data_IF_798808906670
#
_entry.id   IF_798808906670
#
_cell.length_a   1.000
_cell.length_b   1.000
_cell.length_c   1.000
_cell.angle_alpha   90.00
_cell.angle_beta   90.00
_cell.angle_gamma   90.00
#
_symmetry.space_group_name_H-M   'P 1'
#
loop_
_entity.id
_entity.type
_entity.pdbx_description
1 polymer ?
#
# COMPACT_ATOMS: atom_id res chain seq x y z
N UNK A 1 71.96 6.63 -25.44
CA UNK A 1 70.80 7.54 -25.99
C UNK A 1 69.31 6.62 -26.45
N UNK A 2 68.92 6.01 -25.19
CA UNK A 2 67.55 5.86 -25.05
C UNK A 2 66.93 6.06 -23.73
N UNK A 3 65.47 6.19 -23.35
CA UNK A 3 65.14 5.82 -22.49
C UNK A 3 64.71 7.05 -21.59
N UNK A 4 63.81 7.74 -22.42
CA UNK A 4 62.47 8.82 -21.24
C UNK A 4 61.28 8.69 -21.92
N UNK A 5 60.72 8.25 -23.01
CA UNK A 5 59.67 7.80 -23.39
C UNK A 5 58.34 7.61 -22.18
N UNK A 6 58.46 6.41 -21.78
CA UNK A 6 57.90 5.22 -20.75
C UNK A 6 57.30 6.03 -19.62
N UNK A 7 57.04 7.35 -18.72
CA UNK A 7 56.55 7.50 -17.63
C UNK A 7 55.00 8.52 -18.42
N UNK A 8 55.39 8.79 -19.35
CA UNK A 8 54.02 10.01 -19.75
C UNK A 8 52.16 9.20 -19.67
N UNK A 9 52.43 8.17 -20.59
CA UNK A 9 51.48 7.16 -20.74
C UNK A 9 51.05 6.55 -19.55
N UNK A 10 51.74 6.28 -18.47
CA UNK A 10 50.90 5.46 -17.00
C UNK A 10 50.19 6.75 -16.52
N UNK A 11 49.98 7.82 -16.94
CA UNK A 11 49.73 8.64 -15.46
C UNK A 11 48.08 9.36 -16.56
N UNK A 12 47.77 9.28 -17.77
CA UNK A 12 46.97 9.65 -18.34
C UNK A 12 45.92 8.82 -18.29
N UNK A 13 46.47 7.43 -18.37
CA UNK A 13 45.20 5.92 -18.05
C UNK A 13 45.29 6.20 -16.50
N UNK A 14 45.76 6.19 -15.35
CA UNK A 14 45.30 6.57 -14.21
C UNK A 14 44.30 8.10 -13.67
N UNK A 15 44.01 8.65 -14.39
CA UNK A 15 42.78 9.73 -14.86
C UNK A 15 41.59 9.19 -14.99
N UNK A 16 42.03 8.60 -16.51
CA UNK A 16 39.93 8.21 -16.69
C UNK A 16 39.88 6.79 -15.71
N UNK A 17 40.93 6.29 -15.01
CA UNK A 17 40.13 5.62 -13.95
C UNK A 17 39.12 5.82 -12.81
N UNK A 18 39.98 7.08 -12.16
CA UNK A 18 39.61 7.81 -11.17
C UNK A 18 38.53 8.66 -11.86
N UNK A 19 38.58 9.02 -13.07
CA UNK A 19 36.73 9.53 -13.61
C UNK A 19 35.78 8.41 -13.47
N UNK A 20 35.35 7.94 -13.82
CA UNK A 20 34.50 6.60 -14.38
C UNK A 20 34.06 6.06 -12.87
N UNK A 21 35.32 5.81 -11.63
CA UNK A 21 34.85 5.25 -10.44
C UNK A 21 34.20 6.38 -9.70
N UNK A 22 34.39 7.62 -9.86
CA UNK A 22 33.79 8.47 -9.32
C UNK A 22 32.30 8.74 -9.95
N UNK A 23 32.61 8.88 -11.33
CA UNK A 23 30.72 8.78 -11.99
C UNK A 23 30.32 7.47 -11.78
N UNK A 24 30.20 6.25 -10.95
CA UNK A 24 29.49 4.84 -10.31
C UNK A 24 29.24 5.00 -9.42
N UNK A 25 30.14 5.93 -8.29
CA UNK A 25 29.73 6.66 -7.05
C UNK A 25 28.72 7.44 -6.59
N UNK A 26 28.64 8.54 -7.99
CA UNK A 26 27.90 9.49 -7.54
C UNK A 26 26.30 8.52 -8.41
N UNK A 27 25.95 7.83 -9.18
CA UNK A 27 25.39 6.95 -9.97
C UNK A 27 24.51 6.28 -8.95
N UNK A 28 25.05 5.35 -8.04
CA UNK A 28 25.06 4.67 -6.68
C UNK A 28 24.44 5.61 -5.60
N UNK A 29 24.85 6.74 -5.56
CA UNK A 29 24.31 7.68 -4.71
C UNK A 29 23.07 7.87 -4.84
N UNK A 30 22.81 8.82 -5.99
CA UNK A 30 21.32 8.86 -6.80
C UNK A 30 20.59 7.96 -6.46
N UNK A 31 21.01 6.44 -6.78
CA UNK A 31 20.01 5.29 -6.68
C UNK A 31 19.32 5.71 -5.53
N UNK A 32 20.11 5.31 -4.68
CA UNK A 32 20.08 5.31 -2.91
C UNK A 32 18.83 5.88 -2.72
N UNK A 33 19.60 7.01 -2.72
CA UNK A 33 18.48 8.61 -2.25
C UNK A 33 16.99 8.17 -3.30
N UNK A 34 17.00 8.12 -4.07
CA UNK A 34 15.54 7.69 -5.10
C UNK A 34 14.83 6.90 -4.03
N UNK A 35 15.82 5.36 -3.77
CA UNK A 35 15.48 4.32 -3.34
C UNK A 35 14.64 4.33 -1.82
N UNK A 36 15.17 5.66 -1.27
CA UNK A 36 15.01 6.01 -0.08
C UNK A 36 13.69 6.64 0.17
N UNK A 37 13.76 7.74 -1.04
CA UNK A 37 12.64 8.54 -1.17
C UNK A 37 11.04 7.35 -1.56
N UNK A 38 11.41 6.96 -2.80
CA UNK A 38 10.52 6.22 -3.34
C UNK A 38 9.52 5.13 -2.02
N UNK A 39 10.48 4.69 -1.38
CA UNK A 39 9.91 3.80 -0.12
C UNK A 39 9.17 4.37 0.91
N UNK A 40 9.63 5.66 1.81
CA UNK A 40 9.02 6.45 2.72
C UNK A 40 7.81 7.27 1.76
N UNK A 41 7.32 6.89 0.17
CA UNK A 41 6.25 7.67 0.24
C UNK A 41 5.67 6.36 -0.59
N UNK A 42 6.04 5.13 -0.31
CA UNK A 42 4.93 3.65 -0.60
C UNK A 42 3.78 3.74 -0.38
N UNK A 43 3.21 3.80 0.62
CA UNK A 43 1.98 4.08 1.68
C UNK A 43 0.66 5.34 0.89
N UNK A 44 1.45 5.97 0.61
CA UNK A 44 0.78 7.03 -0.17
C UNK A 44 0.45 6.51 -1.38
N UNK A 45 1.16 6.48 -1.99
CA UNK A 45 1.22 5.73 -3.20
C UNK A 45 0.13 4.55 -3.87
N UNK A 46 0.37 3.21 -2.40
CA UNK A 46 -1.04 2.45 -2.71
C UNK A 46 -2.36 2.90 -2.52
N UNK A 47 -2.52 3.65 -1.27
CA UNK A 47 -3.68 4.65 -0.72
C UNK A 47 -4.39 5.46 -1.97
N UNK A 48 -3.52 6.09 -2.94
CA UNK A 48 -3.98 7.36 -3.41
C UNK A 48 -4.67 6.94 -4.83
N UNK A 49 -3.52 6.27 -5.51
CA UNK A 49 -3.90 5.78 -7.02
C UNK A 49 -4.07 4.41 -7.04
N UNK A 50 -6.20 5.20 -7.20
CA UNK A 50 -6.71 4.18 -7.50
C UNK A 50 -6.52 2.92 -8.11
N UNK A 51 -6.08 2.72 -9.56
CA UNK A 51 -5.86 1.49 -10.39
C UNK A 51 -4.85 2.16 -11.13
N UNK A 52 -3.32 0.96 -10.82
CA UNK A 52 -2.35 0.94 -11.44
C UNK A 52 -2.33 0.98 -12.89
N UNK A 53 -3.67 0.25 -13.50
CA UNK A 53 -3.61 -0.16 -14.89
C UNK A 53 -3.42 0.63 -15.75
N UNK A 54 -4.49 1.85 -15.54
CA UNK A 54 -4.41 3.10 -16.63
C UNK A 54 -2.66 3.69 -16.69
N UNK A 55 -2.38 4.00 -15.20
CA UNK A 55 -0.80 4.58 -15.49
C UNK A 55 -0.01 3.58 -15.98
N UNK A 56 -0.10 2.06 -15.85
CA UNK A 56 0.75 0.96 -16.13
C UNK A 56 0.71 1.47 -17.77
N UNK A 57 -0.47 1.42 -18.84
CA UNK A 57 -0.75 1.74 -19.82
C UNK A 57 0.25 2.77 -20.45
N UNK A 58 -0.48 3.99 -20.07
CA UNK A 58 1.00 5.05 -20.14
C UNK A 58 2.25 5.20 -20.23
N UNK A 59 2.78 4.07 -19.36
CA UNK A 59 4.40 4.24 -18.90
C UNK A 59 4.72 3.04 -20.25
N UNK A 60 3.81 2.61 -20.53
CA UNK A 60 3.91 1.67 -21.65
C UNK A 60 4.22 2.76 -22.63
N UNK A 61 3.10 3.34 -23.09
CA UNK A 61 3.02 4.13 -24.35
C UNK A 61 4.44 5.29 -24.38
N UNK A 62 4.46 5.82 -23.16
CA UNK A 62 6.03 6.40 -22.72
C UNK A 62 7.26 5.54 -22.81
N UNK A 63 7.23 4.11 -23.20
CA UNK A 63 8.44 3.53 -23.28
C UNK A 63 9.32 3.32 -22.38
N UNK A 64 8.72 3.90 -20.87
CA UNK A 64 9.19 4.31 -19.11
C UNK A 64 9.02 2.53 -18.96
N UNK A 65 8.11 1.18 -18.91
CA UNK A 65 8.34 0.09 -18.87
C UNK A 65 8.05 -0.82 -19.86
N UNK A 66 8.63 -1.91 -20.18
CA UNK A 66 8.09 -2.83 -21.26
C UNK A 66 7.05 -3.60 -20.46
N UNK A 67 6.16 -4.26 -21.78
CA UNK A 67 5.22 -5.41 -21.61
C UNK A 67 5.20 -6.28 -20.60
N UNK A 68 6.46 -7.06 -20.42
CA UNK A 68 6.80 -7.86 -19.20
C UNK A 68 7.05 -7.67 -18.62
N UNK A 69 7.27 -5.98 -17.80
CA UNK A 69 7.14 -5.40 -16.78
C UNK A 69 5.99 -5.60 -16.43
N UNK A 70 5.04 -5.04 -17.03
CA UNK A 70 3.57 -4.93 -16.84
C UNK A 70 3.50 -6.34 -16.34
N UNK A 71 3.03 -7.06 -17.03
CA UNK A 71 2.99 -8.90 -17.12
C UNK A 71 3.86 -9.33 -15.49
N UNK A 72 4.93 -8.76 -15.33
CA UNK A 72 5.33 -8.92 -13.64
C UNK A 72 4.67 -8.44 -12.68
N UNK A 73 4.36 -7.11 -12.87
CA UNK A 73 3.14 -6.25 -11.94
C UNK A 73 1.93 -7.04 -11.63
N UNK A 74 1.57 -7.21 -12.92
CA UNK A 74 -0.09 -7.86 -12.82
C UNK A 74 -0.42 -9.16 -12.08
N UNK A 75 0.60 -9.91 -12.19
CA UNK A 75 0.88 -11.41 -11.68
C UNK A 75 0.45 -10.98 -10.51
N UNK A 76 0.44 -10.37 -9.56
CA UNK A 76 -0.13 -10.18 -8.07
C UNK A 76 -1.36 -9.81 -8.13
N UNK A 77 -2.28 -10.19 -7.23
CA UNK A 77 -3.68 -10.07 -7.09
C UNK A 77 -3.99 -8.99 -6.22
N UNK A 78 -2.75 -8.37 -5.31
CA UNK A 78 -2.81 -7.23 -4.21
C UNK A 78 -2.68 -5.83 -5.07
N UNK A 79 -2.94 -5.08 -4.71
CA UNK A 79 -2.51 -3.42 -4.99
C UNK A 79 -1.37 -3.32 -4.46
N UNK A 80 -0.96 -3.63 -2.98
CA UNK A 80 0.29 -3.28 -2.47
C UNK A 80 1.27 -3.80 -3.11
N UNK A 81 1.25 -5.23 -3.51
CA UNK A 81 2.35 -5.95 -4.26
C UNK A 81 2.31 -4.97 -5.62
N UNK A 82 1.76 -4.65 -6.07
CA UNK A 82 1.68 -4.33 -7.80
C UNK A 82 2.61 -3.04 -7.71
N UNK A 83 1.93 -2.19 -6.66
CA UNK A 83 2.91 -0.67 -6.53
C UNK A 83 4.55 -1.20 -6.12
N UNK A 84 4.54 -2.43 -4.80
CA UNK A 84 5.90 -2.75 -4.47
C UNK A 84 6.72 -2.46 -5.89
N UNK A 85 5.97 -3.27 -6.76
CA UNK A 85 6.90 -4.05 -8.34
C UNK A 85 7.02 -2.84 -8.97
N UNK A 86 5.90 -1.86 -9.14
CA UNK A 86 6.16 -1.04 -10.00
C UNK A 86 7.44 0.26 -9.62
N UNK A 87 7.17 0.37 -8.00
CA UNK A 87 8.44 1.30 -7.49
C UNK A 87 9.56 0.63 -7.86
N UNK A 88 9.68 -0.59 -7.42
CA UNK A 88 11.60 -1.14 -7.82
C UNK A 88 11.54 -0.92 -9.03
N UNK A 89 10.73 -1.36 -10.56
CA UNK A 89 11.23 -0.82 -11.14
C UNK A 89 11.47 0.61 -12.10
N UNK A 90 11.09 1.70 -11.04
CA UNK A 90 11.00 2.72 -11.30
C UNK A 90 12.37 3.36 -10.68
N UNK A 91 12.97 2.75 -9.77
CA UNK A 91 14.18 2.61 -8.87
C UNK A 91 15.59 2.29 -9.50
N UNK A 92 15.01 1.00 -10.06
CA UNK A 92 16.17 0.45 -11.19
C UNK A 92 16.64 1.28 -12.46
N UNK A 93 15.28 1.74 -12.62
CA UNK A 93 15.57 2.80 -14.14
C UNK A 93 16.01 3.80 -13.69
N UNK A 94 15.94 4.49 -12.80
CA UNK A 94 16.30 5.41 -12.09
C UNK A 94 15.73 6.48 -12.11
N UNK A 95 16.87 8.03 -12.00
CA UNK A 95 15.54 9.46 -11.89
C UNK A 95 15.40 9.62 -12.97
N UNK A 96 15.03 9.05 -14.39
CA UNK A 96 14.32 9.66 -15.81
C UNK A 96 13.20 9.13 -15.57
N UNK A 97 13.26 7.80 -15.27
CA UNK A 97 11.81 6.93 -15.13
C UNK A 97 10.80 7.58 -14.46
N UNK A 98 11.55 8.01 -12.88
CA UNK A 98 10.75 8.82 -11.87
C UNK A 98 10.20 10.03 -11.71
N UNK A 99 10.87 11.08 -13.04
CA UNK A 99 10.36 12.25 -13.27
C UNK A 99 8.41 11.88 -14.60
N UNK A 100 9.15 11.48 -15.19
CA UNK A 100 8.04 10.83 -16.33
C UNK A 100 7.17 9.88 -15.64
N UNK A 101 7.45 9.21 -14.41
CA UNK A 101 6.31 8.64 -13.68
C UNK A 101 5.06 10.00 -13.08
N UNK A 102 6.08 10.91 -12.17
CA UNK A 102 5.55 11.89 -11.86
C UNK A 102 4.54 12.50 -12.90
N UNK A 103 4.94 12.82 -14.33
CA UNK A 103 4.11 13.64 -15.08
C UNK A 103 2.83 12.95 -15.42
N UNK A 104 3.14 11.61 -15.53
CA UNK A 104 1.93 10.51 -15.84
C UNK A 104 0.90 10.90 -14.50
N UNK A 105 1.48 10.55 -13.35
CA UNK A 105 0.56 10.65 -12.19
C UNK A 105 -0.47 12.73 -12.53
N UNK A 106 0.60 13.40 -12.76
CA UNK A 106 0.22 14.55 -12.93
C UNK A 106 -1.24 14.78 -14.10
N UNK A 107 -1.00 13.71 -15.32
CA UNK A 107 -2.00 13.79 -16.26
C UNK A 107 -3.32 13.03 -15.89
N UNK A 108 -3.06 11.92 -14.65
CA UNK A 108 -4.46 11.15 -14.46
C UNK A 108 -4.99 12.11 -12.99
N UNK A 109 -4.81 13.55 -12.97
CA UNK A 109 -5.09 13.92 -12.19
C UNK A 109 -4.31 14.03 -10.40
N UNK A 110 -3.80 13.04 -10.29
CA UNK A 110 -2.75 12.75 -9.34
C UNK A 110 -2.37 14.17 -8.43
N UNK A 111 -2.24 15.30 -8.75
CA UNK A 111 -1.77 16.45 -8.57
C UNK A 111 -0.70 16.66 -6.79
N UNK A 112 -1.49 16.70 -6.22
CA UNK A 112 -1.00 16.33 -4.96
C UNK A 112 -0.64 15.49 -4.24
N UNK A 113 -0.42 13.87 -4.97
CA UNK A 113 0.48 13.03 -4.58
C UNK A 113 1.30 13.26 -5.48
N UNK A 114 1.60 14.13 -6.56
CA UNK A 114 3.50 14.67 -7.65
C UNK A 114 3.55 15.55 -6.79
N UNK A 115 3.22 16.89 -5.86
CA UNK A 115 3.69 17.84 -5.74
C UNK A 115 4.30 16.65 -3.82
N UNK A 116 3.73 15.94 -3.29
CA UNK A 116 4.05 15.45 -2.38
C UNK A 116 5.46 14.41 -2.43
N UNK A 117 5.33 13.77 -3.63
CA UNK A 117 6.74 12.99 -3.68
C UNK A 117 7.63 13.88 -4.70
N UNK A 118 7.69 14.94 -5.37
CA UNK A 118 8.95 16.05 -5.54
C UNK A 118 9.59 16.30 -4.48
N UNK A 119 8.86 17.30 -3.19
CA UNK A 119 9.09 18.03 -2.24
C UNK A 119 10.21 17.17 -1.07
N UNK A 120 10.19 16.01 -1.61
CA UNK A 120 11.25 15.13 -0.10
C UNK A 120 10.69 15.68 0.84
N UNK A 121 10.03 16.49 1.64
CA UNK A 121 9.84 16.86 2.70
C UNK A 121 8.64 15.80 3.55
N UNK A 122 9.18 15.09 3.64
CA UNK A 122 9.26 14.05 4.96
C UNK A 122 10.00 14.96 5.84
N UNK A 123 9.69 16.14 6.08
CA UNK A 123 10.55 16.97 7.03
C UNK A 123 9.57 16.29 8.41
N UNK A 124 10.46 15.81 9.04
CA UNK A 124 10.04 15.07 10.67
C UNK A 124 10.31 16.34 11.93
N UNK A 125 10.24 17.13 11.41
CA UNK A 125 9.78 18.57 12.38
C UNK A 125 9.26 19.89 11.55
N UNK A 126 9.10 19.51 10.36
CA UNK A 126 8.21 20.92 9.67
C UNK A 126 6.43 20.26 9.58
N UNK A 127 6.64 19.48 10.09
CA UNK A 127 4.93 18.73 10.27
C UNK A 127 3.89 19.11 11.61
N UNK A 128 4.81 19.94 12.31
CA UNK A 128 4.30 20.56 13.65
C UNK A 128 3.48 22.08 13.80
N UNK A 129 4.00 22.74 12.72
CA UNK A 129 4.13 24.18 12.80
C UNK A 129 2.89 25.37 11.00
N UNK A 130 2.29 23.83 10.28
CA UNK A 130 1.59 24.31 10.07
C UNK A 130 -0.08 23.74 9.96
N UNK A 131 -0.92 24.11 11.18
CA UNK A 131 -2.20 24.18 11.60
C UNK A 131 -3.06 24.19 10.36
N UNK A 132 -2.82 23.72 8.92
CA UNK A 132 -3.42 23.28 8.14
C UNK A 132 -2.85 22.08 7.08
N UNK A 133 -3.58 21.22 8.01
CA UNK A 133 -4.02 19.94 6.78
C UNK A 133 -3.19 18.95 6.79
N UNK A 134 -2.12 18.01 7.29
CA UNK A 134 -1.89 17.09 7.71
C UNK A 134 -3.11 16.03 7.92
N UNK A 135 -4.35 16.60 7.83
CA UNK A 135 -5.71 15.76 8.42
C UNK A 135 -6.35 15.04 7.96
N UNK A 136 -5.60 14.92 6.22
CA UNK A 136 -6.32 14.03 4.89
C UNK A 136 -5.33 12.48 5.21
N UNK A 137 -4.02 12.42 6.36
CA UNK A 137 -4.02 11.07 6.53
C UNK A 137 -4.92 10.49 7.66
N UNK A 138 -5.63 11.21 8.20
CA UNK A 138 -6.47 10.72 9.58
C UNK A 138 -7.11 9.12 8.73
N UNK A 139 -6.68 8.11 9.75
CA UNK A 139 -7.57 7.13 9.96
C UNK A 139 -8.98 7.22 9.81
N UNK A 140 -9.56 6.66 8.91
CA UNK A 140 -11.13 7.27 8.79
C UNK A 140 -11.74 6.37 10.58
N UNK A 141 -12.12 7.65 11.41
CA UNK A 141 -12.78 7.07 12.50
C UNK A 141 -12.92 6.08 12.84
N UNK A 142 -14.66 6.02 11.71
CA UNK A 142 -15.06 4.44 11.71
C UNK A 142 -14.13 3.14 11.63
N UNK A 143 -13.14 3.23 10.79
CA UNK A 143 -12.58 2.03 10.87
C UNK A 143 -11.77 1.93 12.45
N UNK A 144 -11.61 2.99 12.90
CA UNK A 144 -10.61 2.71 14.75
C UNK A 144 -12.16 2.28 15.34
N UNK A 145 -13.44 3.05 15.04
CA UNK A 145 -14.15 2.24 16.15
C UNK A 145 -14.50 0.92 15.62
N UNK A 146 -14.60 0.78 14.25
CA UNK A 146 -14.68 -1.13 14.02
C UNK A 146 -13.76 -1.72 14.46
N UNK A 147 -12.34 -1.69 14.77
CA UNK A 147 -11.13 -2.37 15.03
C UNK A 147 -11.55 -2.32 16.70
N UNK A 148 -11.90 -1.23 17.41
CA UNK A 148 -11.90 -1.08 19.01
C UNK A 148 -12.95 -1.98 19.69
N UNK A 149 -14.03 -2.43 18.49
CA UNK A 149 -15.36 -3.13 18.70
C UNK A 149 -14.98 -4.68 18.34
N UNK A 150 -13.67 -4.66 17.68
CA UNK A 150 -13.55 -5.75 16.68
C UNK A 150 -13.80 -7.06 17.79
N UNK A 151 -13.64 -7.27 18.73
CA UNK A 151 -14.15 -8.83 19.74
C UNK A 151 -15.57 -8.89 19.53
N UNK A 152 -16.10 -7.85 20.05
CA UNK A 152 -17.59 -7.83 20.77
C UNK A 152 -18.21 -8.15 19.76
N UNK A 153 -18.16 -7.02 18.08
CA UNK A 153 -18.74 -7.43 17.01
C UNK A 153 -18.42 -9.13 16.54
N UNK A 154 -17.70 -9.84 16.70
CA UNK A 154 -17.19 -11.11 16.56
C UNK A 154 -17.61 -12.29 17.01
N UNK A 155 -17.79 -11.73 18.48
CA UNK A 155 -18.67 -12.97 19.48
C UNK A 155 -20.21 -12.92 19.50
N UNK A 156 -20.63 -11.51 18.90
CA UNK A 156 -21.75 -11.48 19.05
C UNK A 156 -22.79 -11.60 17.89
N UNK A 157 -22.75 -11.29 16.74
CA UNK A 157 -23.27 -10.94 15.71
C UNK A 157 -23.50 -11.91 14.79
N UNK A 158 -24.42 -12.68 14.16
CA UNK A 158 -24.90 -13.60 12.89
C UNK A 158 -24.80 -12.75 11.44
N UNK A 159 -23.74 -13.21 10.48
CA UNK A 159 -23.39 -12.59 9.12
C UNK A 159 -24.71 -12.92 8.54
N UNK A 160 -25.97 -13.41 8.20
CA UNK A 160 -26.84 -14.07 6.82
C UNK A 160 -27.13 -12.63 6.76
N UNK A 161 -28.03 -12.47 7.80
CA UNK A 161 -29.20 -10.76 7.64
C UNK A 161 -28.14 -9.50 7.44
N UNK A 162 -27.17 -9.74 7.71
CA UNK A 162 -26.46 -8.19 7.55
C UNK A 162 -25.59 -8.12 6.28
N UNK A 163 -25.03 -9.48 5.65
CA UNK A 163 -24.29 -9.08 4.57
C UNK A 163 -25.49 -9.13 3.28
N UNK A 164 -26.81 -10.15 3.43
CA UNK A 164 -28.11 -9.47 2.74
C UNK A 164 -28.35 -8.18 2.35
N UNK A 165 -28.06 -7.76 3.62
CA UNK A 165 -28.74 -5.92 3.40
C UNK A 165 -27.73 -5.37 3.10
N UNK A 166 -26.32 -5.64 3.15
CA UNK A 166 -25.12 -5.01 2.73
C UNK A 166 -24.80 -5.01 1.49
N UNK A 167 -25.36 -6.33 0.64
CA UNK A 167 -25.44 -6.21 -0.30
C UNK A 167 -26.19 -5.57 -1.47
N UNK A 168 -27.59 -5.25 -0.70
CA UNK A 168 -28.96 -4.50 -1.16
C UNK A 168 -28.74 -3.26 -1.27
N UNK A 169 -27.55 -2.89 -0.26
CA UNK A 169 -27.25 -1.34 0.04
C UNK A 169 -26.05 -0.63 -0.88
N UNK A 170 -25.81 -2.50 -2.02
CA UNK A 170 -24.23 -1.65 -2.64
C UNK A 170 -22.75 -1.69 -1.88
N UNK A 171 -23.07 -2.00 -0.91
CA UNK A 171 -21.40 -2.17 0.34
C UNK A 171 -20.68 -3.18 -0.04
N UNK A 172 -21.51 -4.43 -0.68
CA UNK A 172 -20.48 -5.77 -0.77
C UNK A 172 -21.35 -5.91 -1.94
N UNK A 173 -20.72 -7.24 -1.97
CA UNK A 173 -21.02 -8.21 -3.81
C UNK A 173 -21.37 -9.32 -3.77
N UNK A 174 -22.00 -9.99 -4.46
CA UNK A 174 -22.22 -11.58 -4.23
C UNK A 174 -21.07 -12.17 -4.28
N UNK A 175 -20.14 -11.97 -4.97
CA UNK A 175 -18.99 -12.67 -4.73
C UNK A 175 -18.36 -12.35 -3.32
N UNK A 176 -18.29 -11.59 -2.97
CA UNK A 176 -18.25 -11.21 -0.84
C UNK A 176 -18.97 -11.80 -0.38
N UNK A 177 -20.08 -12.07 -0.28
CA UNK A 177 -21.00 -13.04 0.30
C UNK A 177 -20.48 -14.30 0.14
N UNK A 178 -19.88 -14.65 -1.33
CA UNK A 178 -19.26 -16.55 -1.18
C UNK A 178 -18.30 -16.37 -0.88
N UNK A 179 -17.18 -15.46 -0.90
CA UNK A 179 -16.39 -15.70 0.64
C UNK A 179 -16.38 -16.13 1.47
N UNK A 180 -17.04 -14.90 1.93
CA UNK A 180 -17.77 -14.91 3.26
C UNK A 180 -18.27 -16.60 3.96
N UNK A 181 -18.97 -17.05 3.20
CA UNK A 181 -19.72 -18.23 3.78
C UNK A 181 -18.90 -19.53 3.46
N UNK A 182 -18.16 -19.31 2.58
CA UNK A 182 -16.80 -20.56 2.50
C UNK A 182 -16.29 -20.72 3.78
N UNK A 183 -16.17 -19.95 4.83
CA UNK A 183 -15.61 -20.32 6.05
C UNK A 183 -16.62 -20.78 7.33
N UNK A 184 -16.18 -22.15 7.63
CA UNK A 184 -16.58 -23.24 8.54
C UNK A 184 -17.49 -22.39 9.38
N UNK A 185 -16.81 -21.55 10.73
CA UNK A 185 -17.54 -20.98 11.92
C UNK A 185 -17.80 -19.60 11.95
N UNK A 186 -18.43 -19.49 12.43
CA UNK A 186 -19.31 -18.02 12.67
C UNK A 186 -18.70 -16.94 12.71
N UNK A 187 -18.03 -17.14 13.79
CA UNK A 187 -17.22 -16.36 14.11
C UNK A 187 -15.90 -15.52 13.05
N UNK A 188 -15.45 -16.42 12.37
CA UNK A 188 -14.33 -16.44 11.17
C UNK A 188 -15.07 -16.10 9.70
N UNK A 189 -16.39 -16.21 9.71
CA UNK A 189 -17.77 -15.30 8.60
C UNK A 189 -17.80 -13.79 9.18
N UNK A 190 -17.78 -13.63 10.17
CA UNK A 190 -17.84 -12.26 10.96
C UNK A 190 -16.54 -11.36 10.62
N UNK A 191 -15.08 -12.09 10.87
CA UNK A 191 -14.03 -11.62 10.77
C UNK A 191 -13.77 -11.79 9.57
N UNK A 192 -14.43 -12.26 8.44
CA UNK A 192 -13.86 -11.88 6.69
C UNK A 192 -14.88 -10.54 6.32
N UNK A 193 -16.19 -10.64 6.96
CA UNK A 193 -16.95 -9.42 7.02
C UNK A 193 -16.11 -8.11 7.58
N UNK A 194 -15.65 -8.56 8.24
CA UNK A 194 -14.49 -7.06 9.37
C UNK A 194 -13.57 -6.83 8.24
N UNK A 195 -12.81 -7.47 7.85
CA UNK A 195 -11.88 -7.38 7.08
C UNK A 195 -12.32 -6.47 5.51
N UNK A 196 -13.46 -6.78 5.25
CA UNK A 196 -14.17 -6.23 3.54
C UNK A 196 -14.44 -4.98 4.26
N UNK A 197 -15.08 -4.46 5.32
CA UNK A 197 -15.96 -3.50 5.72
C UNK A 197 -14.77 -2.12 6.64
N UNK A 198 -13.38 -3.08 6.34
CA UNK A 198 -12.44 -1.83 6.80
C UNK A 198 -11.91 -1.97 5.50
N UNK A 199 -11.81 -2.00 4.49
CA UNK A 199 -11.42 -1.63 3.24
C UNK A 199 -13.06 -0.49 2.47
N UNK A 200 -13.95 -0.56 3.24
CA UNK A 200 -15.20 0.04 2.74
C UNK A 200 -14.91 1.72 2.79
N UNK A 201 -15.85 2.25 2.01
CA UNK A 201 -16.00 4.06 2.42
C UNK A 201 -16.57 4.24 3.52
N UNK A 202 -16.63 5.25 3.88
CA UNK A 202 -17.53 5.52 5.85
C UNK A 202 -19.17 4.93 5.42
N UNK A 203 -19.29 5.36 3.75
CA UNK A 203 -21.18 4.95 3.44
C UNK A 203 -21.19 3.39 4.27
N UNK A 204 -20.38 2.68 3.84
CA UNK A 204 -20.44 0.84 4.13
C UNK A 204 -20.55 0.59 5.49
N UNK A 205 -19.59 1.93 6.42
CA UNK A 205 -20.34 1.54 8.07
C UNK A 205 -21.15 1.88 8.01
N UNK A 206 -21.80 3.33 8.13
CA UNK A 206 -23.37 3.43 8.31
C UNK A 206 -24.26 2.87 7.91
N UNK A 207 -24.35 2.06 7.22
CA UNK A 207 -25.03 0.87 6.41
C UNK A 207 -24.78 0.15 7.10
N UNK A 208 -23.41 -0.89 7.63
CA UNK A 208 -23.46 -1.89 8.40
C UNK A 208 -23.83 -1.79 10.09
N UNK A 209 -23.82 -0.50 10.20
CA UNK A 209 -24.66 -0.20 11.86
C UNK A 209 -26.85 -0.09 11.15
N UNK A 210 -27.00 0.57 10.10
CA UNK A 210 -27.99 0.37 9.85
C UNK A 210 -28.23 -1.54 9.64
N UNK A 211 -27.57 -2.16 9.11
CA UNK A 211 -28.22 -3.78 9.06
C UNK A 211 -28.01 -4.03 10.79
N UNK A 212 -27.45 -3.87 11.49
CA UNK A 212 -27.46 -3.93 12.92
C UNK A 212 -28.41 -3.40 13.76
N UNK A 213 -29.19 -2.37 13.17
CA UNK A 213 -30.42 -1.74 13.62
C UNK A 213 -31.92 -2.31 12.77
N UNK A 214 -32.06 -3.33 11.78
CA UNK A 214 -32.86 -4.01 11.48
C UNK A 214 -33.00 -5.36 12.79
N UNK A 215 -32.37 -5.57 13.32
CA UNK A 215 -32.56 -7.06 14.39
C UNK A 215 -32.19 -6.46 15.78
N UNK A 216 -33.68 -5.76 16.50
CA UNK A 216 -33.56 -5.35 17.71
C UNK A 216 -32.64 -5.89 18.90
N UNK A 217 -31.74 -7.39 18.73
CA UNK A 217 -30.87 -8.01 19.43
C UNK A 217 -29.62 -7.02 19.29
N UNK A 218 -29.62 -6.64 18.41
CA UNK A 218 -28.13 -5.67 17.83
C UNK A 218 -28.12 -4.58 18.14
N UNK A 219 -29.14 -3.36 18.29
CA UNK A 219 -29.07 -2.04 18.68
C UNK A 219 -28.12 -1.39 19.38
N UNK A 220 -28.30 -2.05 20.59
CA UNK A 220 -27.35 -1.36 21.74
C UNK A 220 -25.61 -1.91 21.08
N UNK A 221 -25.15 -2.86 20.64
CA UNK A 221 -24.07 -3.02 19.55
C UNK A 221 -23.88 -1.92 19.14
N UNK A 222 -24.93 -1.48 18.07
CA UNK A 222 -24.39 -0.52 17.03
C UNK A 222 -24.64 0.78 17.88
N UNK A 223 -25.45 1.26 19.11
CA UNK A 223 -25.17 2.30 19.40
C UNK A 223 -23.56 2.39 19.91
N UNK A 224 -23.25 1.36 20.88
CA UNK A 224 -21.89 1.19 21.03
C UNK A 224 -20.80 1.70 19.87
N UNK A 225 -21.18 0.83 19.03
CA UNK A 225 -19.71 1.42 18.23
C UNK A 225 -19.88 2.40 17.83
N UNK A 226 -20.85 2.80 17.42
CA UNK A 226 -21.22 4.28 16.86
C UNK A 226 -20.64 5.23 17.74
N UNK A 227 -20.59 5.26 19.47
CA UNK A 227 -20.70 6.00 20.46
C UNK A 227 -19.37 5.95 20.72
N UNK A 228 -18.31 4.71 20.39
CA UNK A 228 -16.92 4.51 20.67
C UNK A 228 -16.09 5.35 20.75
N UNK A 229 -15.77 6.62 22.39
CA UNK A 229 -14.62 7.03 21.98
C UNK A 229 -13.21 6.83 20.98
N UNK A 230 -12.92 7.33 20.15
CA UNK A 230 -11.35 7.34 19.83
C UNK A 230 -10.34 8.10 20.65
N UNK A 231 -9.56 7.32 20.85
CA UNK A 231 -8.31 8.54 20.90
C UNK A 231 -7.05 8.51 20.26
N UNK A 232 -5.97 9.48 20.18
CA UNK A 232 -5.14 9.22 19.50
C UNK A 232 -4.18 8.00 19.76
N UNK A 233 -4.27 7.05 20.57
CA UNK A 233 -3.65 6.08 21.06
C UNK A 233 -4.31 5.16 20.25
N UNK A 234 -5.52 4.91 19.94
CA UNK A 234 -6.19 4.01 19.07
C UNK A 234 -5.56 4.17 17.44
N UNK A 235 -5.64 5.59 17.05
CA UNK A 235 -5.27 6.00 15.89
C UNK A 235 -3.96 5.39 15.40
N UNK A 236 -2.48 5.52 16.49
CA UNK A 236 -1.45 5.58 16.37
C UNK A 236 -1.47 3.88 16.51
N UNK A 237 -2.54 2.75 17.07
CA UNK A 237 -2.36 1.52 17.44
C UNK A 237 -2.93 1.09 15.53
N UNK A 238 -3.84 1.37 15.05
CA UNK A 238 -4.16 1.01 13.68
C UNK A 238 -2.79 0.81 12.53
N UNK A 239 -2.27 2.15 12.86
CA UNK A 239 -1.50 3.17 11.56
C UNK A 239 0.33 2.04 11.82
N UNK A 240 0.00 1.37 13.04
CA UNK A 240 1.35 0.38 13.31
C UNK A 240 0.81 -1.07 13.06
N UNK A 241 -0.36 -1.64 13.08
CA UNK A 241 -1.30 -2.86 12.59
C UNK A 241 -0.74 -3.00 11.02
N UNK A 242 -1.23 -1.84 10.18
CA UNK A 242 -1.09 -1.83 8.98
C UNK A 242 -0.03 -2.26 8.28
N UNK A 243 1.11 -1.87 9.11
CA UNK A 243 2.76 -1.79 8.69
C UNK A 243 3.16 -3.20 8.80
N UNK A 244 2.54 -3.79 9.88
CA UNK A 244 2.74 -5.26 10.27
C UNK A 244 2.40 -6.47 9.36
N UNK A 245 1.32 -5.78 9.04
CA UNK A 245 0.27 -7.09 7.87
C UNK A 245 1.04 -6.64 6.77
N UNK A 246 1.42 -6.07 6.30
CA UNK A 246 3.25 -6.09 4.70
C UNK A 246 3.98 -6.30 5.22
N UNK A 247 4.16 -7.25 6.47
CA UNK A 247 5.31 -8.39 7.01
C UNK A 247 5.28 -9.66 7.11
N UNK A 248 4.31 -9.63 8.00
CA UNK A 248 3.92 -11.26 8.21
C UNK A 248 3.41 -12.03 6.49
N UNK A 249 3.16 -11.33 5.57
CA UNK A 249 2.97 -12.15 4.20
C UNK A 249 4.04 -12.02 3.83
N UNK A 250 5.33 -11.89 4.19
CA UNK A 250 6.41 -12.66 3.32
C UNK A 250 6.85 -14.09 3.86
N UNK A 251 6.37 -14.34 5.04
CA UNK A 251 6.94 -15.42 5.89
C UNK A 251 5.89 -16.94 5.32
N UNK A 252 4.64 -16.39 5.23
CA UNK A 252 4.11 -17.52 5.11
C UNK A 252 4.41 -17.94 3.67
N UNK A 253 4.82 -17.78 2.53
CA UNK A 253 5.54 -18.33 1.44
C UNK A 253 6.32 -19.33 1.88
N UNK A 254 7.04 -19.80 2.90
CA UNK A 254 7.87 -20.87 2.69
C UNK A 254 7.49 -21.76 3.68
N UNK A 255 6.02 -21.73 4.00
CA UNK A 255 5.69 -23.33 4.85
C UNK A 255 5.05 -23.89 4.33
N UNK A 256 4.03 -24.09 2.96
CA UNK A 256 3.08 -24.90 1.79
C UNK A 256 4.44 -26.03 1.18
N UNK A 257 5.57 -25.79 1.40
CA UNK A 257 6.33 -26.93 0.62
C UNK A 257 7.13 -28.19 1.16
N UNK A 258 6.36 -28.24 2.47
CA UNK A 258 6.96 -29.90 2.78
C UNK A 258 5.99 -30.62 3.75
N UNK A 259 4.52 -30.97 2.60
CA UNK A 259 3.55 -31.44 3.14
C UNK A 259 3.46 -32.47 1.94
N UNK A 260 4.37 -32.75 0.79
CA UNK A 260 4.40 -33.66 0.30
C UNK A 260 5.11 -34.54 -0.56
N UNK A 261 5.17 -35.55 0.47
CA UNK A 261 5.85 -37.03 0.39
C UNK A 261 6.05 -37.87 1.37
N UNK A 262 4.74 -38.32 2.30
CA UNK A 262 5.10 -39.95 2.20
C UNK A 262 3.98 -40.74 2.63
N UNK A 263 3.48 -41.44 1.31
CA UNK A 263 2.82 -42.35 1.25
C UNK A 263 3.48 -43.60 0.95
N UNK A 264 3.39 -44.56 1.76
CA UNK A 264 3.75 -46.16 1.07
C UNK A 264 3.50 -46.67 2.10
#
# INVERSE_FOLDING_TARGET
MSGMASSRQTVDSLNDLNDEKEKKRQADCKTAELEAKMNRHFQIIVNEVGTLRRILDDMINECLISTDDRCYIEQYPDKQHQTRRLITIIISRGQSVYSAFLEILRQHGYHKLTKCLEQDHVTRESMFDNTQDLSTWQVPLFRVRLQKNYTEIVSTIKHENIVDHLIEEDVLTIDDKDVIDAFPAQSDKIRKLMEKLMFTEEKGYFKFLSALRLDDCYVDLANQIENTKVTSNDISLLTCCSKLQGQANINNDKFVSEYEGTNL
#
